data_IF_437950006643
#
_entry.id   IF_437950006643
#
_cell.length_a   1.000
_cell.length_b   1.000
_cell.length_c   1.000
_cell.angle_alpha   90.00
_cell.angle_beta   90.00
_cell.angle_gamma   90.00
#
_symmetry.space_group_name_H-M   'P 1'
#
loop_
_entity.id
_entity.type
_entity.pdbx_description
1 polymer ?
#
# COMPACT_ATOMS: atom_id res chain seq x y z
N UNK A 1 -22.33 11.51 -8.78
CA UNK A 1 -23.51 10.73 -8.64
C UNK A 1 -23.66 10.00 -7.44
N UNK A 2 -23.50 8.84 -7.69
CA UNK A 2 -23.27 7.72 -6.47
C UNK A 2 -22.89 8.27 -4.96
N UNK A 3 -21.75 9.01 -4.53
CA UNK A 3 -21.62 9.83 -3.27
C UNK A 3 -22.83 10.42 -3.18
N UNK A 4 -23.08 11.09 -4.00
CA UNK A 4 -24.12 11.97 -3.25
C UNK A 4 -25.77 11.67 -3.08
N UNK A 5 -25.62 10.25 -3.53
CA UNK A 5 -26.82 9.43 -3.29
C UNK A 5 -26.82 8.90 -1.89
N UNK A 6 -25.64 8.81 -1.88
CA UNK A 6 -25.22 7.67 -0.72
C UNK A 6 -25.76 8.77 0.89
N UNK A 7 -24.87 9.82 0.39
CA UNK A 7 -25.07 10.98 1.48
C UNK A 7 -26.34 11.87 1.75
N UNK A 8 -27.12 11.44 0.61
CA UNK A 8 -28.81 11.56 0.81
C UNK A 8 -29.18 10.61 1.51
N UNK A 9 -28.98 9.52 1.43
CA UNK A 9 -29.20 8.19 2.17
C UNK A 9 -29.03 8.18 3.52
N UNK A 10 -27.62 8.45 3.94
CA UNK A 10 -27.63 8.80 5.47
C UNK A 10 -27.58 9.89 6.15
N UNK A 11 -27.96 10.57 5.57
CA UNK A 11 -28.55 11.75 6.30
C UNK A 11 -30.20 11.99 6.35
N UNK A 12 -30.89 11.83 5.51
CA UNK A 12 -31.96 11.75 5.69
C UNK A 12 -32.50 10.55 5.96
N UNK A 13 -32.59 9.28 5.73
CA UNK A 13 -32.97 8.26 5.99
C UNK A 13 -33.61 7.90 7.50
N UNK A 14 -33.12 8.92 8.60
CA UNK A 14 -33.70 8.64 9.88
C UNK A 14 -34.55 9.23 9.96
N UNK A 15 -35.12 10.28 8.75
CA UNK A 15 -36.13 11.78 9.56
C UNK A 15 -37.02 11.47 8.30
N UNK A 16 -38.42 11.82 9.19
CA UNK A 16 -39.65 11.98 8.34
C UNK A 16 -39.67 13.23 8.08
N UNK A 17 -40.21 12.94 5.81
CA UNK A 17 -39.86 14.07 5.77
C UNK A 17 -41.41 14.57 4.94
N UNK A 18 -41.33 15.74 4.76
CA UNK A 18 -42.47 15.88 3.41
C UNK A 18 -42.63 15.81 2.00
N UNK A 19 -42.93 15.41 1.70
CA UNK A 19 -43.21 15.45 -0.02
C UNK A 19 -42.70 16.48 -0.79
N UNK A 20 -42.95 17.93 -0.69
CA UNK A 20 -42.02 18.64 -0.96
C UNK A 20 -40.55 18.89 -0.59
N UNK A 21 -40.01 18.04 0.77
CA UNK A 21 -38.83 18.09 0.94
C UNK A 21 -38.06 16.54 0.40
N UNK A 22 -38.71 15.66 0.32
CA UNK A 22 -38.21 14.18 -0.37
C UNK A 22 -38.29 15.10 -1.81
N UNK A 23 -38.87 16.07 -2.31
CA UNK A 23 -38.93 16.64 -4.14
C UNK A 23 -37.50 17.37 -3.95
N UNK A 24 -37.21 18.10 -2.95
CA UNK A 24 -35.79 19.11 -2.68
C UNK A 24 -34.99 17.88 -2.55
N UNK A 25 -34.98 17.06 -2.42
CA UNK A 25 -33.68 15.63 -1.75
C UNK A 25 -33.35 15.05 -3.80
N UNK A 26 -34.52 14.55 -4.17
CA UNK A 26 -34.42 14.25 -5.33
C UNK A 26 -33.66 15.42 -6.34
N UNK A 27 -34.22 16.58 -6.39
CA UNK A 27 -33.46 17.57 -6.99
C UNK A 27 -32.14 18.11 -7.60
N UNK A 28 -31.48 17.40 -5.95
CA UNK A 28 -29.98 17.21 -5.57
C UNK A 28 -29.52 15.94 -6.44
N UNK A 29 -30.14 15.10 -6.69
CA UNK A 29 -29.60 13.58 -7.64
C UNK A 29 -29.97 13.85 -8.89
N UNK A 30 -28.75 13.48 -9.67
CA UNK A 30 -28.90 13.92 -11.21
C UNK A 30 -29.37 12.73 -12.00
N UNK A 31 -29.61 11.87 -11.23
CA UNK A 31 -29.90 10.46 -12.33
C UNK A 31 -31.11 9.92 -11.81
N UNK A 32 -32.37 9.86 -12.60
CA UNK A 32 -33.76 9.46 -12.22
C UNK A 32 -33.94 8.18 -11.29
N UNK A 33 -32.78 7.07 -11.30
CA UNK A 33 -32.70 6.07 -10.75
C UNK A 33 -32.76 5.81 -8.95
N UNK A 34 -31.14 6.81 -9.09
CA UNK A 34 -30.97 7.77 -7.68
C UNK A 34 -32.66 8.36 -6.96
N UNK A 35 -32.87 8.90 -7.59
CA UNK A 35 -34.06 9.81 -7.55
C UNK A 35 -35.64 8.46 -7.03
N UNK A 36 -35.71 7.72 -7.81
CA UNK A 36 -36.71 6.78 -7.78
C UNK A 36 -36.59 5.79 -6.10
N UNK A 37 -35.05 5.62 -6.07
CA UNK A 37 -34.75 4.82 -4.85
C UNK A 37 -34.99 5.89 -3.60
N UNK A 38 -34.22 6.88 -3.67
CA UNK A 38 -34.27 7.71 -2.65
C UNK A 38 -36.09 8.15 -2.22
N UNK A 39 -36.56 8.33 -3.51
CA UNK A 39 -38.33 8.74 -2.99
C UNK A 39 -39.05 7.37 -2.30
N UNK A 40 -39.06 6.04 -3.09
CA UNK A 40 -39.33 5.03 -2.18
C UNK A 40 -38.86 4.70 -1.33
N UNK A 41 -37.61 4.71 -1.32
CA UNK A 41 -37.29 4.43 0.30
C UNK A 41 -37.84 5.43 1.52
N UNK A 42 -38.17 6.94 1.10
CA UNK A 42 -38.40 7.73 1.81
C UNK A 42 -40.00 7.49 2.03
N UNK A 43 -40.89 7.28 0.91
CA UNK A 43 -42.10 6.61 1.25
C UNK A 43 -43.12 6.16 2.56
N UNK A 44 -42.52 5.65 3.36
CA UNK A 44 -43.04 4.82 4.55
C UNK A 44 -42.96 6.08 5.60
N UNK A 45 -42.44 6.85 5.42
CA UNK A 45 -41.70 7.96 6.92
C UNK A 45 -42.48 9.59 5.93
N UNK A 46 -43.06 9.39 4.82
CA UNK A 46 -43.79 10.81 4.60
C UNK A 46 -45.03 10.85 5.13
N UNK A 47 -44.42 12.51 5.48
CA UNK A 47 -45.45 13.13 6.73
C UNK A 47 -47.18 13.63 6.39
N UNK A 48 -47.01 13.51 4.41
CA UNK A 48 -48.13 13.98 3.87
C UNK A 48 -48.26 13.45 3.02
N UNK A 49 -48.79 11.92 3.03
CA UNK A 49 -48.52 10.97 2.00
C UNK A 49 -49.62 11.35 0.69
N UNK A 50 -50.29 12.18 0.72
CA UNK A 50 -51.68 12.32 -0.29
C UNK A 50 -50.72 13.49 -1.22
N UNK A 51 -50.00 14.17 -0.70
CA UNK A 51 -49.11 15.41 -1.51
C UNK A 51 -48.18 14.40 -2.20
N UNK A 52 -47.59 12.90 -2.24
CA UNK A 52 -46.47 12.15 -2.70
C UNK A 52 -46.23 12.31 -4.46
N UNK A 53 -47.26 12.58 -4.88
CA UNK A 53 -47.12 13.24 -6.36
C UNK A 53 -46.63 14.01 -7.08
N UNK A 54 -46.61 15.16 -6.04
CA UNK A 54 -45.12 16.51 -6.49
C UNK A 54 -44.45 15.91 -6.24
N UNK A 55 -43.69 14.73 -6.21
CA UNK A 55 -42.21 13.91 -6.39
C UNK A 55 -41.95 13.50 -7.42
N UNK A 56 -42.96 13.78 -8.09
CA UNK A 56 -43.01 12.87 -9.85
C UNK A 56 -42.89 14.14 -10.85
N UNK A 57 -42.86 15.20 -10.54
CA UNK A 57 -41.65 16.40 -11.15
C UNK A 57 -40.77 16.69 -10.84
N UNK A 58 -40.10 15.73 -9.79
CA UNK A 58 -38.49 15.78 -9.70
C UNK A 58 -37.78 14.61 -10.77
N UNK A 59 -38.61 13.79 -11.39
CA UNK A 59 -38.04 13.33 -12.66
C UNK A 59 -37.79 14.21 -13.98
N UNK A 60 -36.67 13.67 -14.51
CA UNK A 60 -36.72 13.48 -16.05
C UNK A 60 -37.36 13.01 -16.73
N UNK A 61 -37.53 11.90 -16.88
CA UNK A 61 -38.21 10.97 -17.26
C UNK A 61 -39.79 10.52 -17.10
N UNK A 62 -40.69 10.46 -17.91
CA UNK A 62 -41.95 10.01 -17.35
C UNK A 62 -42.14 8.40 -16.91
N UNK A 63 -41.25 8.15 -17.40
CA UNK A 63 -41.45 6.23 -17.11
C UNK A 63 -40.71 6.05 -15.68
N UNK A 64 -40.27 7.41 -15.16
CA UNK A 64 -39.01 7.07 -14.03
C UNK A 64 -40.28 7.74 -12.91
N UNK A 65 -41.28 8.57 -13.10
CA UNK A 65 -42.77 8.96 -12.07
C UNK A 65 -43.42 7.68 -12.14
N UNK A 66 -43.74 7.12 -13.66
CA UNK A 66 -44.50 5.66 -13.57
C UNK A 66 -44.13 4.99 -12.87
N UNK A 67 -43.02 4.49 -12.52
CA UNK A 67 -41.93 3.15 -11.93
C UNK A 67 -42.12 3.85 -10.59
N UNK A 68 -41.67 4.56 -9.91
CA UNK A 68 -42.22 4.87 -8.78
C UNK A 68 -43.80 4.80 -8.17
N UNK A 69 -44.58 5.43 -9.28
CA UNK A 69 -45.85 5.16 -8.80
C UNK A 69 -46.36 3.93 -8.73
N UNK A 70 -45.77 3.02 -9.16
CA UNK A 70 -45.92 1.20 -9.40
C UNK A 70 -45.75 0.70 -8.15
N UNK A 71 -44.31 1.32 -7.93
CA UNK A 71 -44.00 1.00 -6.52
C UNK A 71 -44.49 1.39 -5.44
N UNK A 72 -45.16 2.40 -5.32
CA UNK A 72 -45.78 3.03 -3.96
C UNK A 72 -47.08 2.44 -3.91
N UNK A 73 -47.70 2.01 -5.15
CA UNK A 73 -49.44 1.30 -4.68
C UNK A 73 -49.25 0.03 -5.00
N UNK A 74 -47.61 -0.64 -4.46
CA UNK A 74 -47.47 -1.93 -4.49
C UNK A 74 -47.74 -2.89 -5.51
N UNK A 75 -48.13 -2.63 -6.66
CA UNK A 75 -47.72 -3.36 -7.86
C UNK A 75 -46.98 -4.00 -8.32
N UNK A 76 -45.87 -3.43 -8.26
CA UNK A 76 -44.31 -4.24 -8.20
C UNK A 76 -43.26 -4.38 -7.29
N UNK A 77 -42.63 -5.81 -7.19
CA UNK A 77 -41.89 -6.38 -6.56
C UNK A 77 -40.37 -5.52 -7.19
N UNK A 78 -39.77 -4.86 -7.17
CA UNK A 78 -38.46 -4.42 -8.06
C UNK A 78 -37.22 -4.13 -6.69
N UNK A 79 -36.20 -5.05 -7.25
CA UNK A 79 -34.57 -4.85 -6.38
C UNK A 79 -34.28 -4.00 -6.26
N UNK A 80 -34.48 -2.69 -5.46
CA UNK A 80 -33.87 -1.33 -5.12
C UNK A 80 -32.20 -1.51 -5.48
N UNK A 81 -31.82 -0.45 -6.51
CA UNK A 81 -30.12 -0.32 -6.46
C UNK A 81 -29.63 -0.88 -4.92
N UNK A 82 -28.72 -1.23 -4.71
CA UNK A 82 -27.65 -1.45 -3.74
C UNK A 82 -27.02 -0.17 -3.44
N UNK A 83 -27.33 0.33 -2.03
CA UNK A 83 -26.64 2.07 -1.82
C UNK A 83 -25.31 1.48 -2.36
N UNK A 84 -24.64 2.71 -3.26
CA UNK A 84 -23.55 1.97 -4.23
C UNK A 84 -22.33 2.43 -3.11
N UNK A 85 -21.50 1.40 -2.70
CA UNK A 85 -20.62 1.24 -1.46
C UNK A 85 -19.62 2.34 -1.92
N UNK A 86 -18.98 2.88 -0.95
CA UNK A 86 -17.83 3.25 -0.93
C UNK A 86 -17.04 2.74 -2.36
N UNK A 87 -16.49 3.18 -3.02
CA UNK A 87 -15.72 1.84 -3.45
C UNK A 87 -14.45 2.21 -2.53
N UNK A 88 -13.88 1.14 -2.62
CA UNK A 88 -12.85 0.74 -1.45
C UNK A 88 -11.73 1.52 -1.52
N UNK A 89 -11.51 3.01 -0.82
CA UNK A 89 -10.56 3.48 -0.93
C UNK A 89 -9.22 3.31 -0.76
N UNK A 90 -8.74 3.24 -1.79
CA UNK A 90 -7.19 3.04 -1.24
C UNK A 90 -6.93 3.55 0.44
N UNK A 91 -6.58 2.63 0.97
CA UNK A 91 -6.38 2.41 2.05
C UNK A 91 -5.07 3.05 2.03
N UNK A 92 -4.86 4.16 3.01
CA UNK A 92 -3.66 4.62 3.08
C UNK A 92 -2.32 3.58 3.21
N UNK A 93 -1.94 3.74 1.80
CA UNK A 93 -0.61 2.31 1.66
C UNK A 93 -0.01 2.88 2.87
N UNK A 94 0.70 1.71 3.72
CA UNK A 94 1.47 1.96 4.92
C UNK A 94 2.87 2.50 4.42
N UNK A 95 3.12 3.65 4.61
CA UNK A 95 4.32 4.63 3.92
C UNK A 95 5.54 3.47 4.19
N UNK A 96 5.76 2.93 2.62
CA UNK A 96 7.05 2.18 2.95
C UNK A 96 8.00 2.35 4.09
N UNK A 97 8.20 1.62 5.40
CA UNK A 97 8.98 1.28 6.17
C UNK A 97 10.56 2.15 5.10
N UNK A 98 11.65 2.75 5.75
CA UNK A 98 12.90 2.88 4.96
C UNK A 98 13.16 0.91 4.79
N UNK A 99 13.31 0.19 3.94
CA UNK A 99 13.53 -0.89 3.55
C UNK A 99 15.19 -0.87 3.59
N UNK A 100 15.76 -1.40 4.91
CA UNK A 100 16.87 -1.42 4.73
C UNK A 100 17.41 -2.51 3.84
N UNK A 101 18.07 -1.87 2.93
CA UNK A 101 18.59 -2.62 1.41
C UNK A 101 19.91 -1.69 0.75
N UNK A 102 20.75 -2.62 -0.15
CA UNK A 102 21.26 -1.98 -0.77
C UNK A 102 21.06 -3.06 -2.35
N UNK A 103 20.22 -1.36 -2.66
CA UNK A 103 19.81 -1.70 -4.23
C UNK A 103 20.67 -2.60 -5.41
N UNK A 104 20.79 -3.20 -6.63
CA UNK A 104 21.46 -3.51 -7.98
C UNK A 104 22.40 -2.60 -7.66
N UNK A 105 22.09 -1.21 -8.09
CA UNK A 105 23.10 -0.03 -8.36
C UNK A 105 24.09 0.32 -7.39
N UNK A 106 23.44 0.22 -6.49
CA UNK A 106 24.55 1.01 -5.45
C UNK A 106 25.61 0.05 -5.23
N UNK A 107 24.93 -1.55 -5.14
CA UNK A 107 26.45 -2.71 -4.97
C UNK A 107 27.15 -2.34 -6.22
N UNK A 108 26.61 -2.09 -7.27
CA UNK A 108 27.44 -1.97 -8.24
C UNK A 108 28.46 -0.45 -7.98
N UNK A 109 27.94 0.42 -7.91
CA UNK A 109 28.47 1.61 -7.43
C UNK A 109 29.84 1.45 -6.31
N UNK A 110 29.45 0.81 -5.53
CA UNK A 110 30.38 0.24 -4.04
C UNK A 110 31.53 -0.46 -4.96
N UNK A 111 31.28 -1.03 -5.34
CA UNK A 111 32.43 -2.62 -6.33
C UNK A 111 32.81 -1.23 -7.26
N UNK A 112 32.71 -0.28 -7.77
CA UNK A 112 33.55 -0.18 -8.65
C UNK A 112 34.57 0.97 -7.89
N UNK A 113 33.71 1.56 -6.78
CA UNK A 113 34.29 2.76 -5.90
C UNK A 113 35.72 2.01 -5.45
N UNK A 114 35.51 0.36 -4.42
CA UNK A 114 36.77 -0.45 -4.19
C UNK A 114 37.35 -0.64 -5.13
N UNK A 115 37.24 -0.81 -6.92
CA UNK A 115 38.04 -0.80 -7.73
C UNK A 115 38.83 0.31 -7.68
N UNK A 116 38.56 1.12 -7.81
CA UNK A 116 38.86 2.32 -8.09
C UNK A 116 40.12 2.72 -7.26
N UNK A 117 40.48 2.11 -5.89
CA UNK A 117 41.64 1.99 -5.26
C UNK A 117 42.80 1.22 -5.49
N UNK A 118 43.72 2.03 -5.98
CA UNK A 118 45.17 1.17 -6.16
C UNK A 118 45.79 0.27 -5.24
N UNK A 119 45.51 0.60 -4.16
CA UNK A 119 46.72 0.07 -3.20
C UNK A 119 45.49 -0.77 -2.04
N UNK A 120 46.34 -1.56 -1.53
CA UNK A 120 45.27 -2.39 -0.89
C UNK A 120 44.92 -2.62 0.23
N UNK A 121 45.40 -1.00 1.52
CA UNK A 121 45.09 -0.58 2.54
C UNK A 121 44.09 0.64 1.95
N UNK A 122 44.02 0.93 0.67
CA UNK A 122 43.08 2.34 0.48
C UNK A 122 41.68 1.00 0.06
N UNK A 123 42.05 0.10 -0.68
CA UNK A 123 40.93 -0.87 -0.86
C UNK A 123 40.27 -1.18 0.33
N UNK A 124 40.74 -1.74 1.29
CA UNK A 124 40.37 -1.85 2.51
C UNK A 124 39.69 -0.96 2.81
N UNK A 125 40.11 0.69 3.35
CA UNK A 125 39.30 1.43 4.24
C UNK A 125 38.29 1.70 3.49
N UNK A 126 38.26 1.67 2.12
CA UNK A 126 37.27 2.24 1.13
C UNK A 126 35.93 1.42 1.34
N UNK A 127 36.14 0.27 1.40
CA UNK A 127 35.28 -0.89 1.22
C UNK A 127 34.44 -1.13 2.66
N UNK A 128 35.24 -1.05 3.91
CA UNK A 128 34.65 -0.30 5.09
C UNK A 128 33.83 0.49 5.24
N UNK A 129 34.40 1.76 4.54
CA UNK A 129 33.20 2.82 4.98
C UNK A 129 32.23 2.91 3.84
N UNK A 130 32.03 2.25 3.04
CA UNK A 130 30.91 1.40 2.08
C UNK A 130 29.74 0.99 2.60
N UNK A 131 30.44 0.01 3.50
CA UNK A 131 29.84 -0.74 4.40
C UNK A 131 29.43 0.04 5.75
N UNK A 132 29.81 0.72 6.40
CA UNK A 132 29.27 1.67 7.41
C UNK A 132 28.29 2.64 7.16
N UNK A 133 28.76 3.13 5.67
CA UNK A 133 27.54 4.32 4.72
C UNK A 133 26.27 3.79 4.95
N UNK A 134 25.41 2.62 4.36
CA UNK A 134 24.62 1.76 3.60
C UNK A 134 23.77 1.24 4.91
N UNK A 135 24.75 0.09 6.14
CA UNK A 135 24.40 -0.41 7.39
C UNK A 135 23.37 -1.46 6.77
N UNK A 136 23.29 -2.02 5.34
CA UNK A 136 21.88 -2.92 5.20
C UNK A 136 22.31 -4.01 4.11
N UNK A 137 23.57 -4.43 4.63
CA UNK A 137 24.51 -5.54 3.38
C UNK A 137 23.95 -6.95 3.97
N UNK A 138 23.41 -7.95 2.93
CA UNK A 138 23.05 -8.99 3.22
C UNK A 138 24.58 -9.74 3.03
N UNK A 139 24.69 -11.23 3.88
CA UNK A 139 25.66 -12.16 3.59
C UNK A 139 26.40 -12.15 2.22
N UNK A 140 25.26 -12.45 1.54
CA UNK A 140 25.79 -12.42 0.08
C UNK A 140 26.09 -10.99 -0.65
N UNK A 141 25.77 -10.39 -0.40
CA UNK A 141 26.69 -8.55 -0.78
C UNK A 141 27.77 -8.82 -0.07
N UNK A 142 28.51 -8.62 0.76
CA UNK A 142 29.52 -8.89 1.40
C UNK A 142 30.27 -9.92 0.94
N UNK A 143 30.06 -11.12 0.44
CA UNK A 143 30.75 -11.95 -0.38
C UNK A 143 31.00 -11.22 -1.66
N UNK A 144 30.12 -10.49 -2.60
CA UNK A 144 30.52 -9.66 -3.78
C UNK A 144 31.68 -8.69 -3.23
N UNK A 145 31.62 -8.10 -1.92
CA UNK A 145 32.70 -6.62 -1.99
C UNK A 145 33.73 -8.10 -1.60
N UNK A 146 33.51 -8.84 -0.67
CA UNK A 146 34.88 -9.53 -0.67
C UNK A 146 35.76 -10.24 -2.06
N UNK A 147 35.23 -10.70 -2.90
CA UNK A 147 35.84 -10.55 -4.27
C UNK A 147 36.32 -9.55 -4.77
N UNK A 148 35.89 -8.61 -4.86
CA UNK A 148 36.46 -7.33 -5.04
C UNK A 148 38.36 -6.97 -4.59
N UNK A 149 38.41 -7.48 -3.71
CA UNK A 149 39.34 -7.62 -3.09
C UNK A 149 40.55 -8.68 -3.18
N UNK A 150 41.79 -8.29 -3.54
CA UNK A 150 42.79 -9.23 -4.34
C UNK A 150 43.14 -10.28 -2.72
N UNK A 151 43.71 -9.26 -1.46
CA UNK A 151 44.55 -10.02 -0.88
C UNK A 151 43.19 -10.96 0.15
N UNK A 152 43.56 -12.37 0.92
CA UNK A 152 42.86 -12.86 1.63
C UNK A 152 42.80 -12.19 3.10
N UNK A 153 43.91 -11.54 3.26
CA UNK A 153 43.93 -11.27 4.57
C UNK A 153 43.35 -9.57 4.69
N UNK A 154 42.64 -8.98 3.56
CA UNK A 154 42.11 -8.06 3.28
C UNK A 154 41.04 -7.99 3.37
N UNK A 155 40.29 -9.31 2.39
CA UNK A 155 39.00 -9.97 2.63
C UNK A 155 39.05 -10.24 4.18
N UNK A 156 39.54 -11.00 4.91
CA UNK A 156 39.53 -11.13 6.43
C UNK A 156 38.99 -9.81 7.40
N UNK A 157 39.88 -8.84 6.82
CA UNK A 157 39.90 -7.44 8.14
C UNK A 157 38.70 -7.09 7.45
N UNK A 158 37.85 -7.04 6.17
CA UNK A 158 36.65 -6.73 5.91
C UNK A 158 35.80 -7.31 6.28
N UNK A 159 35.85 -8.78 6.06
CA UNK A 159 34.60 -9.70 6.58
C UNK A 159 34.56 -9.36 8.35
N UNK A 160 35.46 -9.58 8.94
CA UNK A 160 35.41 -8.99 10.60
C UNK A 160 34.86 -7.78 10.52
N UNK A 161 35.17 -6.72 9.83
CA UNK A 161 33.94 -5.43 9.96
C UNK A 161 32.74 -5.30 9.61
N UNK A 162 32.89 -6.07 8.35
CA UNK A 162 31.18 -6.15 7.70
C UNK A 162 30.08 -7.23 8.59
N UNK A 163 30.72 -8.02 10.02
CA UNK A 163 29.76 -8.80 10.61
C UNK A 163 28.49 -7.56 11.24
N UNK A 164 29.05 -6.82 12.11
CA UNK A 164 28.24 -5.76 12.43
C UNK A 164 26.98 -5.01 11.46
N UNK A 165 27.51 -4.77 10.29
CA UNK A 165 26.39 -4.49 9.69
C UNK A 165 25.47 -5.36 8.85
N UNK A 166 25.62 -6.66 8.83
CA UNK A 166 24.94 -7.39 8.29
C UNK A 166 23.73 -7.58 8.68
N UNK A 167 22.79 -7.57 7.21
CA UNK A 167 21.49 -7.84 8.03
C UNK A 167 20.71 -9.45 8.41
N UNK A 168 21.29 -10.19 7.77
CA UNK A 168 21.03 -11.67 8.22
C UNK A 168 22.77 -12.42 8.61
N UNK A 169 23.05 -12.18 9.56
CA UNK A 169 23.93 -12.88 10.64
C UNK A 169 24.59 -14.05 10.76
N UNK A 170 22.69 -14.69 10.42
CA UNK A 170 22.34 -16.41 10.31
C UNK A 170 22.74 -16.87 9.30
N UNK A 171 22.85 -16.31 8.59
CA UNK A 171 23.67 -16.58 6.75
C UNK A 171 25.19 -16.39 6.59
N UNK A 172 25.80 -16.03 7.59
CA UNK A 172 27.68 -15.22 7.62
C UNK A 172 28.59 -16.50 7.62
N UNK A 173 27.97 -17.56 7.26
CA UNK A 173 28.76 -18.18 7.28
C UNK A 173 29.29 -18.60 5.39
N UNK A 174 28.00 -18.21 4.81
CA UNK A 174 28.26 -17.99 3.34
C UNK A 174 29.47 -16.81 2.74
N UNK A 175 29.86 -16.24 3.79
CA UNK A 175 30.97 -15.00 3.95
C UNK A 175 32.59 -16.03 4.07
N UNK A 176 32.42 -17.21 4.69
CA UNK A 176 33.60 -17.99 4.58
C UNK A 176 33.85 -18.52 3.61
N UNK A 177 33.34 -18.95 3.04
CA UNK A 177 32.98 -19.83 1.34
C UNK A 177 33.81 -18.69 0.78
N UNK A 178 33.98 -17.61 1.20
CA UNK A 178 34.89 -16.91 0.22
C UNK A 178 36.48 -16.75 -0.27
N UNK A 179 36.74 -17.59 1.44
CA UNK A 179 38.14 -17.74 1.06
C UNK A 179 38.88 -18.68 0.46
N UNK A 180 40.49 -18.26 0.28
CA UNK A 180 40.49 -19.72 -0.96
C UNK A 180 41.72 -20.89 0.30
N UNK A 181 42.58 -19.99 1.41
CA UNK A 181 42.84 -20.96 2.28
C UNK A 181 42.12 -21.18 3.15
N UNK A 182 41.73 -22.40 3.75
CA UNK A 182 41.61 -23.35 4.92
C UNK A 182 41.79 -22.31 5.92
N UNK A 183 43.12 -21.50 6.53
CA UNK A 183 43.48 -20.90 8.01
C UNK A 183 42.45 -19.87 8.01
N UNK A 184 42.06 -18.77 6.16
CA UNK A 184 41.81 -17.56 6.85
C UNK A 184 39.93 -18.34 7.10
N UNK A 185 39.37 -19.56 6.64
CA UNK A 185 38.24 -19.83 6.64
C UNK A 185 38.17 -20.04 8.44
N UNK A 186 39.23 -20.80 8.98
CA UNK A 186 39.01 -20.97 10.75
C UNK A 186 39.27 -19.75 11.19
N UNK A 187 39.95 -19.05 10.92
CA UNK A 187 39.83 -17.74 11.59
C UNK A 187 38.51 -16.61 11.58
N UNK A 188 37.89 -16.89 10.79
CA UNK A 188 37.00 -15.93 10.18
C UNK A 188 35.27 -16.89 11.48
N UNK A 189 35.53 -18.19 11.15
CA UNK A 189 34.39 -18.97 11.81
C UNK A 189 34.88 -19.19 13.04
N UNK A 190 35.97 -19.11 13.58
CA UNK A 190 36.48 -18.49 15.36
C UNK A 190 35.90 -17.68 15.87
N UNK A 191 35.74 -16.45 14.70
CA UNK A 191 35.31 -14.87 14.92
C UNK A 191 33.76 -14.40 15.51
N UNK A 192 32.97 -15.63 13.99
CA UNK A 192 31.37 -15.82 14.18
C UNK A 192 31.20 -16.23 15.32
N UNK A 193 31.84 -17.22 16.07
CA UNK A 193 31.44 -18.41 16.96
C UNK A 193 31.58 -17.14 18.74
N UNK A 194 32.67 -16.47 18.39
CA UNK A 194 32.86 -15.99 19.67
C UNK A 194 31.86 -14.72 19.86
N UNK A 195 31.14 -14.66 18.91
CA UNK A 195 29.41 -13.18 18.51
C UNK A 195 28.26 -13.85 18.89
N UNK A 196 28.32 -15.13 18.72
CA UNK A 196 26.93 -15.93 18.76
C UNK A 196 27.03 -15.84 19.93
#
# INVERSE_FOLDING_TARGET
EAARFRTAMQQFEPFCLSSAQVYQVCQMLGQDAYRIDFAYASYPRVTDPQNFYDVYDSFQLFSSAFRLHDLVVGNMAVELVPIPQPLPQPQPVPLPEPVCEVSAQDMNEIKDLVKSATFKDSMEKQAQMMIKSKQCFRADQIVEILNVLTYDDSKLAVAKYAFDYCIDTQNYYRVVNSFTFKSYKDDLTKFIEARN
#
